data_IF_853287070887
#
_entry.id   IF_853287070887
#
_cell.length_a   1.000
_cell.length_b   1.000
_cell.length_c   1.000
_cell.angle_alpha   90.00
_cell.angle_beta   90.00
_cell.angle_gamma   90.00
#
_symmetry.space_group_name_H-M   'P 1'
#
loop_
_entity.id
_entity.type
_entity.pdbx_description
1 polymer ?
#
# COMPACT_ATOMS: atom_id res chain seq x y z
N UNK A 1 4.11 13.54 9.91
CA UNK A 1 3.78 12.48 10.45
C UNK A 1 4.93 11.75 10.03
N UNK A 2 5.79 10.94 10.58
CA UNK A 2 7.37 10.33 10.81
C UNK A 2 6.75 9.21 10.47
N UNK A 3 6.72 8.36 9.51
CA UNK A 3 6.64 7.05 9.53
C UNK A 3 8.01 6.47 9.41
N UNK A 4 8.20 5.89 10.74
CA UNK A 4 9.50 4.87 10.54
C UNK A 4 9.23 3.57 9.52
N UNK A 5 10.59 4.08 9.09
CA UNK A 5 10.71 2.83 7.88
C UNK A 5 10.13 1.58 8.03
N UNK A 6 9.08 1.59 7.08
CA UNK A 6 7.89 0.03 6.99
C UNK A 6 9.13 -0.85 6.06
N UNK A 7 9.24 -2.08 6.04
CA UNK A 7 9.91 -3.18 5.72
C UNK A 7 8.68 -3.54 4.37
N UNK A 8 8.80 -3.33 2.87
CA UNK A 8 8.29 -3.59 2.07
C UNK A 8 9.16 -4.64 1.03
N UNK A 9 9.08 -5.68 0.73
CA UNK A 9 9.06 -7.13 -0.15
C UNK A 9 8.59 -6.97 -1.44
N UNK A 10 9.39 -6.45 -2.78
CA UNK A 10 8.35 -6.38 -3.88
C UNK A 10 8.68 -7.46 -4.97
N UNK A 11 7.86 -8.65 -5.17
CA UNK A 11 8.72 -9.92 -5.47
C UNK A 11 8.37 -9.76 -7.58
N UNK A 12 8.73 -9.85 -8.39
CA UNK A 12 7.98 -9.94 -9.65
C UNK A 12 8.11 -11.48 -10.05
N UNK A 13 6.34 -11.34 -10.18
CA UNK A 13 5.89 -12.73 -11.10
C UNK A 13 5.92 -13.58 -12.04
N UNK A 14 6.34 -12.20 -13.16
CA UNK A 14 6.24 -12.59 -14.44
C UNK A 14 6.97 -12.07 -15.02
N UNK A 15 7.95 -11.88 -16.30
CA UNK A 15 8.35 -10.74 -17.02
C UNK A 15 7.35 -10.96 -18.90
N UNK A 16 6.87 -10.20 -18.74
CA UNK A 16 6.23 -10.53 -20.04
C UNK A 16 6.31 -9.06 -20.79
N UNK A 17 5.48 -8.65 -21.93
CA UNK A 17 5.76 -6.90 -22.40
C UNK A 17 5.11 -6.27 -21.30
N UNK A 18 4.33 -6.62 -19.87
CA UNK A 18 4.13 -5.96 -18.40
C UNK A 18 5.27 -6.99 -17.33
N UNK A 19 5.68 -6.39 -16.83
CA UNK A 19 5.74 -6.79 -15.38
C UNK A 19 5.44 -6.71 -14.10
N UNK A 20 4.64 -7.96 -13.89
CA UNK A 20 3.63 -8.20 -12.79
C UNK A 20 4.51 -8.21 -11.62
N UNK A 21 3.95 -8.04 -10.14
CA UNK A 21 4.53 -7.39 -9.15
C UNK A 21 3.50 -8.01 -8.01
N UNK A 22 4.41 -8.43 -6.86
CA UNK A 22 3.41 -8.66 -5.54
C UNK A 22 4.37 -7.55 -5.03
N UNK A 23 4.13 -6.88 -3.73
CA UNK A 23 4.07 -6.27 -2.30
C UNK A 23 3.61 -6.48 -1.28
N UNK A 24 4.48 -7.02 -0.37
CA UNK A 24 4.06 -6.77 1.04
C UNK A 24 4.98 -6.04 2.24
N UNK A 25 3.87 -5.65 2.81
CA UNK A 25 4.68 -4.15 3.69
C UNK A 25 3.94 -4.95 4.82
N UNK A 26 5.02 -4.03 6.03
CA UNK A 26 4.88 -4.02 7.23
C UNK A 26 5.35 -2.98 7.78
N UNK A 27 4.53 -1.58 8.68
CA UNK A 27 5.09 -0.65 9.06
C UNK A 27 4.73 -0.63 10.49
N UNK A 28 5.44 -0.17 11.12
CA UNK A 28 5.29 0.50 12.50
C UNK A 28 5.25 1.82 12.49
N UNK A 29 3.88 2.37 13.24
CA UNK A 29 3.59 3.77 13.91
C UNK A 29 3.80 3.97 15.28
N UNK A 30 5.02 4.52 15.48
CA UNK A 30 5.81 4.67 16.81
C UNK A 30 4.79 5.75 17.56
N UNK A 31 4.79 6.94 16.88
CA UNK A 31 4.27 8.09 16.81
C UNK A 31 3.09 8.36 16.19
N UNK A 32 2.06 8.13 17.10
CA UNK A 32 0.15 8.09 16.16
C UNK A 32 -0.59 9.47 16.83
N UNK A 33 -1.30 10.02 16.18
CA UNK A 33 -2.31 11.04 16.50
C UNK A 33 -3.43 10.64 17.37
N UNK A 34 -3.88 11.13 18.42
CA UNK A 34 -4.92 10.97 19.09
C UNK A 34 -4.30 9.94 20.03
N UNK A 35 -3.08 9.62 20.34
CA UNK A 35 -2.69 8.28 20.87
C UNK A 35 -2.89 6.83 20.14
N UNK A 36 -3.21 7.04 18.53
CA UNK A 36 -3.43 5.55 17.86
C UNK A 36 -4.90 5.32 18.19
N UNK A 37 -6.22 6.37 18.78
CA UNK A 37 -7.47 6.06 18.32
C UNK A 37 -8.20 6.13 17.26
N UNK A 38 -8.73 5.62 16.79
CA UNK A 38 -9.61 6.12 15.52
C UNK A 38 -11.33 5.71 15.70
N UNK A 39 -11.90 6.51 14.77
CA UNK A 39 -13.62 5.98 14.64
C UNK A 39 -13.63 5.10 14.17
N UNK A 40 -14.49 4.05 14.48
CA UNK A 40 -14.74 2.80 13.32
C UNK A 40 -15.64 2.90 12.52
N UNK A 41 -16.10 1.97 11.73
CA UNK A 41 -17.79 2.12 11.14
C UNK A 41 -18.96 2.25 11.80
N UNK A 42 -18.72 1.71 13.02
CA UNK A 42 -20.20 1.57 13.82
C UNK A 42 -19.68 2.71 15.07
N UNK A 43 -18.99 4.50 14.35
CA UNK A 43 -18.78 4.86 15.15
C UNK A 43 -18.41 5.25 17.07
N UNK A 44 -17.84 3.84 17.25
CA UNK A 44 -16.61 3.82 18.40
C UNK A 44 -15.65 4.07 18.24
N UNK A 45 -14.63 4.20 19.12
CA UNK A 45 -13.77 5.23 19.23
C UNK A 45 -12.62 3.82 19.55
N UNK A 46 -11.84 3.50 18.58
CA UNK A 46 -11.19 2.00 19.21
C UNK A 46 -9.48 2.62 19.16
N UNK A 47 -9.02 1.49 19.68
CA UNK A 47 -7.71 1.83 20.14
C UNK A 47 -6.49 1.13 19.58
N UNK A 48 -6.21 1.73 17.91
CA UNK A 48 -5.53 0.39 16.78
C UNK A 48 -4.31 0.25 17.17
N UNK A 49 -3.79 -0.66 16.99
CA UNK A 49 -2.57 -1.77 16.50
C UNK A 49 -1.39 -0.78 16.03
N UNK A 50 -0.01 -0.37 16.70
CA UNK A 50 1.10 0.12 16.19
C UNK A 50 1.52 -0.48 15.00
N UNK A 51 1.00 -1.87 15.05
CA UNK A 51 1.65 -2.69 13.56
C UNK A 51 0.70 -2.47 12.57
N UNK A 52 0.71 -2.33 11.39
CA UNK A 52 0.09 -2.17 9.87
C UNK A 52 0.50 -3.09 9.23
N UNK A 53 0.14 -4.69 8.28
CA UNK A 53 0.79 -4.92 7.32
C UNK A 53 -0.41 -4.35 5.98
N UNK A 54 0.61 -4.54 4.87
CA UNK A 54 -0.60 -3.96 3.60
C UNK A 54 0.12 -5.49 2.78
N UNK A 55 -0.56 -5.73 1.34
CA UNK A 55 -0.20 -6.55 0.23
C UNK A 55 -0.86 -5.52 -0.66
N UNK A 56 -0.42 -5.09 -1.54
CA UNK A 56 -0.12 -4.73 -2.90
C UNK A 56 -0.27 -5.72 -3.95
N UNK A 57 -0.43 -5.85 -5.32
CA UNK A 57 -0.51 -6.40 -6.30
C UNK A 57 -0.30 -5.24 -7.69
N UNK A 58 0.25 -5.49 -8.88
CA UNK A 58 0.71 -4.40 -9.50
C UNK A 58 0.68 -5.06 -10.98
N UNK A 59 0.79 -4.33 -12.06
CA UNK A 59 1.31 -4.59 -13.35
C UNK A 59 1.50 -2.76 -13.73
N UNK A 60 3.03 -3.44 -14.36
CA UNK A 60 3.97 -2.43 -14.56
C UNK A 60 3.92 -2.29 -16.45
N UNK A 61 3.59 -1.24 -17.15
CA UNK A 61 3.72 -1.94 -18.55
C UNK A 61 4.47 -0.54 -19.15
N UNK A 62 5.39 -1.07 -20.48
CA UNK A 62 5.93 -0.25 -21.22
C UNK A 62 4.61 0.20 -22.67
N UNK A 63 4.18 1.49 -22.54
CA UNK A 63 3.38 1.33 -23.48
C UNK A 63 3.81 1.87 -24.82
N UNK A 64 4.41 2.97 -25.16
CA UNK A 64 5.27 3.57 -25.83
C UNK A 64 6.59 3.72 -25.93
N UNK A 65 7.70 4.01 -26.30
CA UNK A 65 8.91 3.98 -25.72
C UNK A 65 9.76 4.76 -25.19
N UNK A 66 8.96 5.86 -24.81
CA UNK A 66 8.93 7.10 -23.79
C UNK A 66 8.25 6.63 -22.74
N UNK A 67 6.41 5.94 -22.38
CA UNK A 67 5.76 6.12 -21.84
C UNK A 67 5.61 4.66 -21.36
N UNK A 68 5.49 4.82 -20.00
CA UNK A 68 5.21 3.62 -18.63
C UNK A 68 3.70 3.91 -18.01
N UNK A 69 2.76 3.05 -17.82
CA UNK A 69 2.15 2.74 -17.16
C UNK A 69 2.01 1.74 -15.79
N UNK A 70 1.82 2.23 -14.63
CA UNK A 70 1.88 1.11 -13.77
C UNK A 70 0.18 1.70 -12.94
N UNK A 71 -0.38 -0.07 -12.68
CA UNK A 71 -1.59 -0.27 -11.88
C UNK A 71 -1.33 -0.97 -10.94
N UNK A 72 -1.90 -0.51 -9.82
CA UNK A 72 -1.83 -1.34 -8.57
C UNK A 72 -3.12 -1.62 -7.54
N UNK A 73 -3.38 -2.34 -6.85
CA UNK A 73 -4.74 -2.54 -6.17
C UNK A 73 -4.03 -3.03 -4.77
N UNK A 74 -4.14 -2.48 -3.90
CA UNK A 74 -3.67 -3.16 -2.48
C UNK A 74 -4.64 -3.13 -1.45
N UNK A 75 -4.46 -3.94 -0.49
CA UNK A 75 -4.70 -3.72 0.77
C UNK A 75 -3.94 -3.57 1.75
N UNK A 76 -4.25 -2.35 2.81
CA UNK A 76 -3.75 -1.61 3.89
C UNK A 76 -3.48 -1.87 4.81
N UNK A 77 -4.57 -2.76 5.51
CA UNK A 77 -5.15 -2.75 6.74
C UNK A 77 -4.96 -4.03 7.84
N UNK A 78 -3.99 -5.14 7.51
CA UNK A 78 -3.66 -5.93 8.13
C UNK A 78 -3.53 -5.85 9.39
N UNK A 79 -3.79 -6.53 10.63
CA UNK A 79 -3.17 -5.68 11.82
C UNK A 79 -3.79 -4.36 12.36
N UNK A 80 -4.72 -4.13 11.99
CA UNK A 80 -5.53 -2.98 12.11
C UNK A 80 -7.04 -3.27 12.62
N UNK A 81 -7.59 -3.14 13.58
CA UNK A 81 -8.67 -3.39 14.00
C UNK A 81 -9.91 -2.16 13.50
N UNK A 82 -11.29 -2.54 12.94
CA UNK A 82 -12.20 -1.19 13.03
C UNK A 82 -11.84 -0.44 11.20
N UNK A 83 -10.83 -0.87 10.62
CA UNK A 83 -10.66 -0.08 9.29
C UNK A 83 -10.30 -0.96 8.51
N UNK A 84 -10.93 -1.23 7.14
CA UNK A 84 -10.47 -1.56 6.24
C UNK A 84 -10.47 -0.84 5.14
N UNK A 85 -8.87 -0.54 4.79
CA UNK A 85 -8.55 0.30 3.75
C UNK A 85 -7.87 -0.74 2.23
N UNK A 86 -8.96 -0.36 1.03
CA UNK A 86 -8.30 -0.64 -0.10
C UNK A 86 -8.05 0.44 -1.41
N UNK A 87 -6.80 0.45 -1.34
CA UNK A 87 -6.36 1.70 -2.19
C UNK A 87 -6.24 0.84 -3.56
N UNK A 88 -7.01 1.32 -4.78
CA UNK A 88 -6.34 1.45 -6.18
C UNK A 88 -5.44 2.87 -6.76
N UNK A 89 -4.53 2.26 -7.52
CA UNK A 89 -3.32 2.84 -7.86
C UNK A 89 -3.16 3.28 -9.32
N UNK A 90 -3.23 4.18 -10.01
CA UNK A 90 -2.89 4.40 -11.45
C UNK A 90 -1.82 5.18 -11.71
N UNK A 91 -0.64 5.01 -12.26
CA UNK A 91 0.48 6.15 -12.44
C UNK A 91 1.14 6.16 -14.01
N UNK A 92 1.16 7.16 -14.67
CA UNK A 92 1.63 7.70 -15.37
C UNK A 92 3.28 8.11 -15.51
N UNK A 93 4.43 7.37 -16.32
CA UNK A 93 5.19 8.33 -16.80
C UNK A 93 5.80 8.31 -17.61
N UNK A 94 6.01 9.76 -18.52
CA UNK A 94 6.38 10.15 -19.57
C UNK A 94 8.15 10.26 -19.62
N UNK A 95 9.30 10.09 -20.09
CA UNK A 95 10.71 10.67 -20.50
C UNK A 95 10.77 11.64 -21.28
N UNK A 96 11.60 12.31 -20.95
CA UNK A 96 11.69 13.25 -21.54
C UNK A 96 13.89 13.85 -21.69
#
# INVERSE_FOLDING_TARGET
MNRVDGFVLSVPIKNLPARTYAEVGLSNEFERPNDGRMITGDLSLEKTSPWSGSLRTGVQALVAPDVFIDTSLGYLSFGQNGLDVWEGRVLLSIAF
#
